data_IF_485275104632
#
_entry.id   IF_485275104632
#
_cell.length_a   1.000
_cell.length_b   1.000
_cell.length_c   1.000
_cell.angle_alpha   90.00
_cell.angle_beta   90.00
_cell.angle_gamma   90.00
#
_symmetry.space_group_name_H-M   'P 1'
#
loop_
_entity.id
_entity.type
_entity.pdbx_description
1 polymer ?
#
# COMPACT_ATOMS: atom_id res chain seq x y z
N UNK A 1 27.30 13.93 -3.63
CA UNK A 1 26.97 12.80 -4.38
C UNK A 1 28.27 12.30 -5.20
N UNK A 2 28.77 10.83 -4.95
CA UNK A 2 30.00 10.79 -5.62
C UNK A 2 30.54 9.62 -6.68
N UNK A 3 30.83 10.20 -7.89
CA UNK A 3 31.01 10.04 -9.22
C UNK A 3 30.88 8.03 -9.20
N UNK A 4 30.02 8.18 -10.60
CA UNK A 4 29.83 6.60 -10.93
C UNK A 4 31.28 6.78 -12.06
N UNK A 5 31.62 6.13 -11.65
CA UNK A 5 32.96 5.85 -12.63
C UNK A 5 32.74 4.43 -13.61
N UNK A 6 32.25 3.97 -14.79
CA UNK A 6 32.82 2.70 -15.49
C UNK A 6 34.11 2.83 -15.86
N UNK A 7 34.41 1.29 -15.38
CA UNK A 7 35.87 1.44 -15.92
C UNK A 7 35.96 0.10 -16.10
N UNK A 8 37.28 -0.28 -16.94
CA UNK A 8 37.10 -1.64 -18.05
C UNK A 8 36.36 -1.97 -18.18
N UNK A 9 36.12 -2.54 -19.39
CA UNK A 9 35.85 -3.24 -20.32
C UNK A 9 36.69 -4.36 -20.91
N UNK A 10 35.79 -5.59 -20.53
CA UNK A 10 36.83 -7.24 -20.68
C UNK A 10 36.03 -7.89 -21.30
N UNK A 11 36.51 -8.39 -22.19
CA UNK A 11 35.70 -9.38 -23.06
C UNK A 11 36.09 -11.05 -23.02
N UNK A 12 35.30 -11.40 -22.28
CA UNK A 12 35.29 -13.21 -22.17
C UNK A 12 34.15 -14.06 -23.01
N UNK A 13 34.61 -14.66 -24.07
CA UNK A 13 33.84 -14.29 -25.12
C UNK A 13 33.05 -13.87 -26.26
N UNK A 14 31.92 -14.20 -26.17
CA UNK A 14 31.09 -13.45 -27.34
C UNK A 14 30.10 -12.14 -25.85
N UNK A 15 30.44 -12.15 -25.16
CA UNK A 15 29.93 -10.98 -23.75
C UNK A 15 30.59 -10.29 -23.72
N UNK A 16 30.27 -8.79 -23.39
CA UNK A 16 30.75 -7.52 -22.89
C UNK A 16 30.19 -7.36 -21.27
N UNK A 17 31.72 -7.75 -20.36
CA UNK A 17 31.57 -7.47 -19.27
C UNK A 17 31.80 -5.84 -19.27
N UNK A 18 31.38 -5.34 -17.90
CA UNK A 18 32.34 -3.71 -17.50
C UNK A 18 32.20 -4.27 -15.63
N UNK A 19 33.26 -3.56 -15.24
CA UNK A 19 33.23 -3.21 -14.12
C UNK A 19 32.74 -1.84 -13.51
N UNK A 20 31.72 -1.59 -12.14
CA UNK A 20 31.61 -0.47 -11.66
C UNK A 20 31.99 -0.53 -10.56
N UNK A 21 32.43 1.15 -9.96
CA UNK A 21 33.20 1.05 -8.81
C UNK A 21 31.98 1.95 -8.01
N UNK A 22 31.03 2.09 -6.92
CA UNK A 22 29.89 2.32 -6.48
C UNK A 22 30.90 2.68 -4.98
N UNK A 23 30.58 4.21 -4.66
CA UNK A 23 31.03 4.55 -3.02
C UNK A 23 30.14 4.39 -2.43
N UNK A 24 29.28 4.18 -1.14
CA UNK A 24 28.37 4.06 -0.56
C UNK A 24 29.10 4.62 1.01
N UNK A 25 28.71 5.80 1.44
CA UNK A 25 29.11 6.35 2.62
C UNK A 25 30.83 6.03 2.87
N UNK A 26 31.33 6.46 1.70
CA UNK A 26 33.10 6.35 1.61
C UNK A 26 33.35 5.03 1.40
N UNK A 27 32.71 3.68 1.52
CA UNK A 27 33.34 2.78 1.08
C UNK A 27 32.97 2.60 -0.31
N UNK A 28 34.34 2.22 -1.06
CA UNK A 28 34.17 1.88 -2.36
C UNK A 28 34.13 0.04 -2.76
N UNK A 29 32.78 -0.18 -3.12
CA UNK A 29 32.46 -1.61 -3.41
C UNK A 29 32.34 -1.84 -5.53
N UNK A 30 33.59 -2.67 -5.53
CA UNK A 30 33.70 -2.89 -7.18
C UNK A 30 33.27 -3.95 -7.56
N UNK A 31 32.03 -3.64 -8.40
CA UNK A 31 31.22 -4.76 -8.79
C UNK A 31 31.65 -4.86 -10.34
N UNK A 32 32.26 -6.38 -10.35
CA UNK A 32 32.65 -7.22 -11.17
C UNK A 32 32.36 -7.90 -12.17
N UNK A 33 32.20 -7.75 -13.40
CA UNK A 33 31.05 -8.57 -14.44
C UNK A 33 29.75 -8.52 -14.45
N UNK A 34 29.43 -7.22 -14.64
CA UNK A 34 28.06 -6.70 -15.11
C UNK A 34 27.95 -7.00 -16.76
N UNK A 35 26.77 -7.92 -16.89
CA UNK A 35 26.62 -8.11 -18.73
C UNK A 35 26.02 -6.52 -18.78
N UNK A 36 26.22 -6.17 -20.69
CA UNK A 36 25.77 -5.98 -20.60
C UNK A 36 24.16 -6.33 -21.14
N UNK A 37 23.02 -6.85 -20.28
CA UNK A 37 21.85 -7.72 -20.69
C UNK A 37 20.37 -6.41 -20.12
N UNK A 38 19.53 -7.24 -20.29
CA UNK A 38 18.45 -6.29 -19.38
C UNK A 38 18.52 -5.84 -18.67
N UNK A 39 18.63 -4.70 -18.47
CA UNK A 39 18.69 -3.63 -16.81
C UNK A 39 17.08 -3.48 -15.96
N UNK A 40 16.68 -4.69 -15.56
CA UNK A 40 15.90 -4.86 -14.49
C UNK A 40 15.86 -4.37 -12.95
N UNK A 41 14.80 -3.70 -12.33
CA UNK A 41 14.74 -3.11 -11.11
C UNK A 41 13.37 -3.77 -10.56
N UNK A 42 13.44 -4.59 -10.11
CA UNK A 42 12.38 -5.17 -9.03
C UNK A 42 12.46 -4.36 -7.52
N UNK A 43 11.48 -3.93 -7.08
CA UNK A 43 11.77 -3.56 -5.71
C UNK A 43 9.68 -4.40 -5.14
N UNK A 44 9.01 -4.73 -5.91
CA UNK A 44 7.71 -5.31 -5.52
C UNK A 44 7.62 -6.22 -4.29
N UNK A 45 6.49 -6.67 -3.61
CA UNK A 45 5.97 -7.11 -2.55
C UNK A 45 6.85 -6.79 -1.21
N UNK A 46 6.67 -5.47 -1.44
CA UNK A 46 7.62 -4.64 0.03
C UNK A 46 6.45 -3.97 0.58
N UNK A 47 7.16 -2.73 1.65
CA UNK A 47 6.03 -1.67 2.39
C UNK A 47 7.13 -0.67 2.17
N UNK A 48 7.15 0.08 1.10
CA UNK A 48 7.94 1.53 0.58
C UNK A 48 6.86 2.14 0.79
N UNK A 49 7.04 3.38 1.13
CA UNK A 49 5.92 4.51 1.69
C UNK A 49 6.58 5.73 1.03
N UNK A 50 5.69 6.95 0.64
CA UNK A 50 5.95 8.03 0.38
C UNK A 50 6.09 7.96 -1.22
N UNK A 51 6.79 9.00 -1.90
CA UNK A 51 6.73 9.02 -3.30
C UNK A 51 7.65 8.90 -4.17
N UNK A 52 7.13 8.08 -5.17
CA UNK A 52 8.34 7.73 -6.01
C UNK A 52 9.13 8.76 -6.84
N UNK A 53 10.64 8.63 -6.31
CA UNK A 53 11.75 9.67 -6.64
C UNK A 53 11.57 9.50 -8.48
N UNK A 54 11.68 11.54 -8.96
CA UNK A 54 11.85 11.32 -10.37
C UNK A 54 13.33 11.05 -10.31
N UNK A 55 14.30 10.91 -9.82
CA UNK A 55 15.39 10.15 -9.78
C UNK A 55 15.83 9.13 -10.82
N UNK A 56 14.62 8.13 -11.03
CA UNK A 56 14.54 6.44 -11.39
C UNK A 56 14.56 7.02 -13.20
N UNK A 57 13.78 8.60 -13.22
CA UNK A 57 14.04 8.38 -14.79
C UNK A 57 14.71 8.90 -15.32
N UNK A 58 15.93 9.22 -14.48
CA UNK A 58 17.04 9.31 -15.24
C UNK A 58 18.11 7.71 -15.94
N UNK A 59 17.47 6.45 -15.15
CA UNK A 59 17.90 5.35 -15.68
C UNK A 59 17.88 4.88 -17.10
N UNK A 60 18.20 5.79 -17.95
CA UNK A 60 17.56 5.69 -19.48
C UNK A 60 17.76 4.60 -20.00
N UNK A 61 18.87 3.17 -19.97
CA UNK A 61 19.07 2.33 -20.01
C UNK A 61 18.12 1.10 -19.30
N UNK A 62 17.27 1.51 -18.92
CA UNK A 62 16.43 0.60 -17.61
C UNK A 62 15.24 0.02 -18.87
N UNK A 63 15.25 -1.48 -18.87
CA UNK A 63 14.16 -2.07 -19.39
C UNK A 63 13.24 -3.10 -18.75
N UNK A 64 12.95 -3.10 -17.56
CA UNK A 64 11.91 -3.30 -16.83
C UNK A 64 11.59 -2.73 -15.39
N UNK A 65 10.56 -1.90 -14.46
CA UNK A 65 10.45 -1.03 -13.69
C UNK A 65 9.36 -2.15 -13.14
N UNK A 66 9.67 -2.84 -11.85
CA UNK A 66 8.82 -3.18 -11.19
C UNK A 66 8.65 -2.41 -9.78
N UNK A 67 7.65 -1.82 -9.55
CA UNK A 67 7.36 -1.30 -7.73
C UNK A 67 5.79 -1.62 -7.38
N UNK A 68 5.40 -2.98 -7.46
CA UNK A 68 4.17 -3.19 -7.75
C UNK A 68 4.08 -4.06 -6.01
N UNK A 69 2.48 -4.10 -5.11
CA UNK A 69 2.46 -4.51 -4.25
C UNK A 69 3.55 -3.53 -3.26
N UNK A 70 3.47 -2.19 -2.65
CA UNK A 70 3.70 -1.45 -1.86
C UNK A 70 3.10 -0.58 -1.48
N UNK A 71 3.37 0.93 -0.81
CA UNK A 71 2.64 1.77 -0.20
C UNK A 71 2.66 3.05 -0.79
N UNK A 72 3.92 3.33 -2.12
CA UNK A 72 4.06 4.52 -2.74
C UNK A 72 2.82 5.32 -2.48
N UNK A 73 2.91 6.57 -2.41
CA UNK A 73 1.49 7.72 -2.61
C UNK A 73 2.22 8.83 -3.40
N UNK A 74 1.49 9.78 -4.08
CA UNK A 74 1.64 10.73 -4.54
C UNK A 74 1.43 10.66 -6.02
N UNK A 75 2.09 10.75 -7.15
CA UNK A 75 1.68 10.68 -8.67
C UNK A 75 3.34 9.97 -9.47
N UNK A 76 2.84 9.24 -10.14
CA UNK A 76 3.44 8.59 -11.22
C UNK A 76 4.41 10.19 -11.60
N UNK A 77 5.78 9.43 -11.91
CA UNK A 77 7.06 10.44 -12.22
C UNK A 77 6.81 10.60 -13.74
N UNK A 78 6.63 12.25 -14.08
CA UNK A 78 6.54 12.30 -15.60
C UNK A 78 7.86 11.94 -16.29
N UNK A 79 8.77 11.97 -15.48
CA UNK A 79 10.52 11.25 -15.88
C UNK A 79 10.69 10.35 -16.65
N UNK A 80 9.85 9.47 -16.21
CA UNK A 80 9.42 8.03 -16.98
C UNK A 80 9.38 7.93 -18.05
N UNK A 81 8.95 9.19 -18.84
CA UNK A 81 9.22 9.35 -20.40
C UNK A 81 10.49 9.40 -20.68
N UNK A 82 11.48 9.85 -20.13
CA UNK A 82 12.84 9.41 -20.15
C UNK A 82 13.55 8.15 -20.13
N UNK A 83 12.74 7.46 -19.55
CA UNK A 83 13.25 5.50 -19.98
C UNK A 83 12.91 5.15 -21.18
N UNK A 84 13.42 5.58 -22.06
CA UNK A 84 13.41 5.30 -23.79
C UNK A 84 13.33 3.85 -23.86
N UNK A 85 14.14 2.97 -23.28
CA UNK A 85 14.20 1.69 -23.46
C UNK A 85 13.41 0.78 -22.70
N UNK A 86 12.23 1.01 -22.08
CA UNK A 86 11.17 0.37 -21.30
C UNK A 86 10.47 -0.45 -21.45
N UNK A 87 10.70 -1.85 -21.47
CA UNK A 87 9.64 -2.79 -21.83
C UNK A 87 8.44 -2.98 -21.28
N UNK A 88 8.67 -3.14 -19.61
CA UNK A 88 7.89 -3.25 -18.55
C UNK A 88 7.73 -2.42 -17.43
N UNK A 89 6.49 -1.75 -17.54
CA UNK A 89 6.69 -1.33 -15.99
C UNK A 89 5.12 -1.24 -15.39
N UNK A 90 5.61 -2.27 -14.23
CA UNK A 90 4.30 -2.26 -13.09
C UNK A 90 4.56 -1.44 -11.82
N UNK A 91 3.02 -0.57 -11.80
CA UNK A 91 3.38 0.21 -10.64
C UNK A 91 1.55 -0.44 -10.09
N UNK A 92 1.01 -1.00 -10.05
CA UNK A 92 0.15 -1.84 -9.23
C UNK A 92 0.03 -2.09 -8.01
N UNK A 93 -1.26 -2.08 -7.26
CA UNK A 93 -1.24 -2.41 -5.87
C UNK A 93 -0.30 -1.52 -4.85
N UNK A 94 -0.56 0.08 -5.43
CA UNK A 94 0.38 0.82 -4.82
C UNK A 94 -1.08 1.86 -4.07
N UNK A 95 -0.74 3.34 -3.72
CA UNK A 95 -1.62 4.35 -3.51
C UNK A 95 -1.00 5.34 -4.25
N UNK A 96 -0.81 5.40 -5.33
CA UNK A 96 -0.54 6.37 -6.31
C UNK A 96 -2.00 7.15 -6.92
N UNK A 97 -1.57 8.45 -7.27
CA UNK A 97 -3.13 9.14 -7.27
C UNK A 97 -2.41 10.18 -8.28
N UNK A 98 -3.57 10.73 -8.70
CA UNK A 98 -3.13 11.89 -9.76
C UNK A 98 -3.58 11.24 -11.43
N UNK A 99 -3.20 12.05 -12.32
CA UNK A 99 -3.08 11.56 -13.80
C UNK A 99 -2.29 10.51 -13.86
N UNK A 100 -2.57 9.68 -14.63
CA UNK A 100 -1.27 9.12 -15.55
C UNK A 100 -0.54 10.11 -16.69
N UNK A 101 0.74 10.08 -16.49
CA UNK A 101 1.36 11.19 -17.25
C UNK A 101 2.01 11.36 -18.85
N UNK A 102 0.69 12.27 -19.73
CA UNK A 102 0.53 11.64 -21.03
C UNK A 102 2.06 11.69 -21.74
N UNK A 103 3.22 12.28 -21.25
CA UNK A 103 4.17 11.79 -21.45
C UNK A 103 4.99 10.57 -21.44
N UNK A 104 4.10 9.45 -20.77
CA UNK A 104 4.15 7.89 -20.81
C UNK A 104 4.37 7.58 -22.67
N UNK A 105 3.17 8.08 -23.13
CA UNK A 105 3.02 7.59 -24.86
C UNK A 105 4.04 7.90 -25.79
N UNK A 106 5.09 8.28 -24.87
CA UNK A 106 6.77 8.27 -25.98
C UNK A 106 7.53 6.80 -25.51
N UNK A 107 6.93 6.26 -24.71
CA UNK A 107 7.68 5.17 -24.24
C UNK A 107 7.50 3.62 -25.33
N UNK A 108 8.17 4.37 -26.28
CA UNK A 108 8.26 3.12 -28.03
C UNK A 108 8.08 1.63 -27.61
N UNK A 109 8.82 1.13 -26.72
CA UNK A 109 9.44 -0.14 -26.67
C UNK A 109 8.34 -0.87 -25.25
N UNK A 110 7.49 -0.08 -24.87
CA UNK A 110 6.23 -0.64 -23.26
C UNK A 110 5.79 -1.44 -23.65
N UNK A 111 6.36 -2.63 -23.96
CA UNK A 111 4.98 -3.59 -24.10
C UNK A 111 3.71 -4.14 -23.02
N UNK A 112 4.32 -3.89 -21.76
CA UNK A 112 4.07 -4.49 -20.34
C UNK A 112 3.31 -3.29 -19.64
N UNK A 113 2.12 -2.60 -18.90
CA UNK A 113 1.66 -1.68 -18.83
C UNK A 113 0.66 -2.06 -17.30
N UNK A 114 0.69 -1.91 -16.28
CA UNK A 114 0.05 -2.08 -15.45
C UNK A 114 0.01 -0.92 -14.33
N UNK A 115 -0.77 -0.16 -14.08
CA UNK A 115 -1.52 0.79 -12.80
C UNK A 115 -2.62 0.26 -12.30
N UNK A 116 -3.27 -1.03 -12.53
CA UNK A 116 -4.38 -1.56 -11.46
C UNK A 116 -3.53 -1.14 -9.81
N UNK A 117 -5.21 -1.51 -9.02
CA UNK A 117 -5.06 -1.50 -8.12
C UNK A 117 -4.50 -0.20 -7.17
N UNK A 118 -4.77 1.42 -7.88
CA UNK A 118 -4.06 2.52 -7.51
C UNK A 118 -5.03 3.85 -7.07
N UNK A 119 -5.12 4.72 -6.85
CA UNK A 119 -6.37 5.82 -6.60
C UNK A 119 -5.56 6.93 -7.63
N UNK A 120 -5.72 6.24 -9.30
CA UNK A 120 -5.32 7.37 -10.01
C UNK A 120 -6.59 7.98 -10.75
N UNK A 121 -6.90 9.04 -11.32
CA UNK A 121 -7.92 9.87 -11.66
C UNK A 121 -7.68 10.49 -13.30
N UNK A 122 -8.21 10.86 -14.01
CA UNK A 122 -8.26 11.13 -15.35
C UNK A 122 -8.68 10.22 -16.36
N UNK A 123 -8.31 10.71 -17.43
CA UNK A 123 -8.09 10.04 -19.04
C UNK A 123 -7.29 9.32 -18.89
N UNK A 124 -6.79 7.85 -19.57
CA UNK A 124 -5.92 6.90 -19.88
C UNK A 124 -5.42 7.93 -21.00
N UNK A 125 -4.38 8.16 -21.38
CA UNK A 125 -3.34 8.55 -22.11
C UNK A 125 -3.29 7.55 -23.27
N UNK A 126 -3.96 7.99 -24.48
CA UNK A 126 -4.20 7.64 -25.53
C UNK A 126 -3.16 7.61 -26.59
N UNK A 127 -2.46 6.67 -27.62
CA UNK A 127 -1.57 6.76 -28.58
C UNK A 127 -0.38 5.60 -28.43
N UNK A 128 0.24 5.13 -29.55
CA UNK A 128 1.11 4.34 -29.71
C UNK A 128 0.80 3.10 -29.11
N UNK A 129 1.76 2.40 -28.08
CA UNK A 129 1.42 1.11 -27.82
C UNK A 129 0.00 1.61 -26.28
N UNK A 130 -0.11 2.47 -25.46
CA UNK A 130 -1.19 2.66 -24.88
C UNK A 130 -2.42 2.29 -25.06
N UNK A 131 -2.91 1.91 -26.91
CA UNK A 131 -4.24 1.37 -26.97
C UNK A 131 -4.03 -0.09 -27.07
N UNK A 132 -2.89 -0.63 -26.73
CA UNK A 132 -2.69 -2.55 -26.90
C UNK A 132 -3.11 -2.91 -25.29
N UNK A 133 -3.19 -2.28 -24.29
CA UNK A 133 -2.89 -2.34 -22.76
C UNK A 133 -4.65 -3.24 -22.72
N UNK A 134 -4.53 -4.16 -22.20
CA UNK A 134 -5.98 -5.10 -21.58
C UNK A 134 -6.43 -3.55 -20.74
N UNK A 135 -8.08 -4.16 -19.95
CA UNK A 135 -8.74 -3.01 -19.28
C UNK A 135 -7.97 -3.21 -18.00
N UNK A 136 -7.47 -4.91 -17.58
CA UNK A 136 -6.77 -4.91 -16.47
C UNK A 136 -5.75 -4.40 -16.06
N UNK A 137 -5.02 -3.65 -17.11
CA UNK A 137 -3.81 -3.28 -16.62
C UNK A 137 -4.11 -1.47 -16.12
N UNK A 138 -5.58 -0.84 -16.08
CA UNK A 138 -6.23 -0.18 -15.66
C UNK A 138 -7.13 -0.04 -14.36
N UNK A 139 -7.55 -1.41 -14.22
CA UNK A 139 -8.31 -1.89 -13.42
C UNK A 139 -8.84 -1.55 -11.85
N UNK A 140 -9.99 -1.59 -10.87
CA UNK A 140 -9.52 -0.80 -9.55
C UNK A 140 -9.00 0.44 -9.36
N UNK A 141 -8.82 1.70 -10.35
CA UNK A 141 -8.80 3.03 -10.60
C UNK A 141 -10.25 4.11 -10.44
N UNK A 142 -10.75 4.19 -9.22
CA UNK A 142 -12.00 4.96 -9.35
C UNK A 142 -12.21 6.22 -10.10
N UNK A 143 -10.91 6.90 -10.45
CA UNK A 143 -11.25 7.94 -11.28
C UNK A 143 -10.45 7.97 -12.76
N UNK A 144 -10.36 6.81 -13.28
CA UNK A 144 -9.48 6.19 -14.17
C UNK A 144 -11.01 6.80 -15.19
N UNK A 145 -10.62 6.73 -16.35
CA UNK A 145 -11.37 6.71 -17.13
C UNK A 145 -11.10 6.91 -19.02
N UNK A 146 -11.73 6.75 -19.77
CA UNK A 146 -11.53 6.77 -21.49
C UNK A 146 -11.17 5.24 -21.67
N UNK A 147 -10.58 4.71 -22.73
CA UNK A 147 -10.37 3.52 -23.86
C UNK A 147 -9.33 3.13 -22.81
N UNK A 148 -8.79 2.16 -22.23
CA UNK A 148 -9.88 0.73 -22.93
C UNK A 148 -11.19 0.43 -21.76
N UNK A 149 -10.86 1.53 -21.09
CA UNK A 149 -12.32 1.27 -19.91
C UNK A 149 -13.93 1.81 -20.56
N UNK A 150 -14.73 1.43 -20.10
CA UNK A 150 -16.06 1.51 -20.34
C UNK A 150 -16.24 2.70 -20.03
N UNK A 151 -15.40 3.35 -18.98
CA UNK A 151 -16.05 5.06 -18.30
C UNK A 151 -15.63 5.94 -18.92
N UNK A 152 -16.48 6.40 -19.71
CA UNK A 152 -16.49 8.32 -20.44
C UNK A 152 -15.72 9.31 -19.45
N UNK A 153 -15.00 9.92 -19.96
CA UNK A 153 -14.65 10.88 -19.09
C UNK A 153 -15.25 12.21 -19.86
N UNK A 154 -15.92 13.14 -18.41
CA UNK A 154 -16.29 13.83 -18.77
C UNK A 154 -17.79 14.49 -17.97
N UNK A 155 -18.32 13.06 -17.65
CA UNK A 155 -19.37 12.73 -16.74
C UNK A 155 -19.04 12.86 -15.10
N UNK A 156 -19.09 14.27 -14.70
CA UNK A 156 -19.46 14.43 -13.65
C UNK A 156 -20.20 13.83 -12.79
N UNK A 157 -19.86 12.10 -12.07
CA UNK A 157 -21.27 11.90 -11.22
C UNK A 157 -21.62 12.87 -10.31
N UNK A 158 -21.82 13.61 -10.43
CA UNK A 158 -23.41 14.25 -9.21
C UNK A 158 -24.22 12.69 -9.33
N UNK A 159 -24.30 12.09 -8.75
CA UNK A 159 -25.35 10.65 -8.50
C UNK A 159 -26.11 11.79 -7.79
N UNK A 160 -27.48 12.12 -8.89
CA UNK A 160 -28.47 12.62 -8.48
C UNK A 160 -29.38 11.12 -8.41
N UNK A 161 -30.15 10.36 -7.51
CA UNK A 161 -30.99 9.52 -7.88
C UNK A 161 -32.61 9.97 -8.35
N UNK A 162 -32.88 9.44 -9.53
CA UNK A 162 -34.00 9.40 -10.14
C UNK A 162 -35.43 9.87 -9.40
N UNK A 163 -36.23 10.28 -9.83
CA UNK A 163 -37.37 10.41 -8.73
C UNK A 163 -38.07 9.11 -8.57
N UNK A 164 -38.64 9.16 -7.38
CA UNK A 164 -39.34 7.73 -7.10
C UNK A 164 -40.88 8.25 -7.49
N UNK A 165 -40.76 6.98 -8.18
CA UNK A 165 -42.67 6.92 -8.83
C UNK A 165 -42.65 5.40 -9.05
N UNK A 166 -43.37 5.42 -8.06
CA UNK A 166 -44.04 3.88 -7.94
C UNK A 166 -44.10 2.82 -8.29
N UNK A 167 -43.88 1.64 -7.60
CA UNK A 167 -44.10 0.18 -8.31
C UNK A 167 -44.08 -1.08 -7.64
N UNK A 168 -44.56 -1.92 -6.51
CA UNK A 168 -44.30 -3.27 -6.07
C UNK A 168 -44.17 -4.10 -7.04
N UNK A 169 -43.32 -4.97 -6.79
CA UNK A 169 -42.94 -6.34 -6.11
C UNK A 169 -42.04 -6.99 -6.84
N UNK A 170 -42.15 -8.02 -5.32
CA UNK A 170 -41.24 -9.06 -5.16
C UNK A 170 -39.71 -9.45 -5.90
N UNK A 171 -38.83 -10.11 -5.11
CA UNK A 171 -37.28 -9.95 -5.14
C UNK A 171 -36.63 -11.56 -6.29
N UNK A 172 -35.96 -12.17 -5.82
CA UNK A 172 -34.27 -11.86 -5.24
C UNK A 172 -33.35 -11.80 -5.78
N UNK A 173 -32.37 -10.37 -5.24
CA UNK A 173 -30.80 -11.17 -5.52
C UNK A 173 -29.97 -9.82 -4.64
N UNK A 174 -30.06 -10.20 -3.71
CA UNK A 174 -28.60 -10.16 -2.70
C UNK A 174 -27.34 -9.37 -3.68
N UNK A 175 -27.08 -8.23 -2.93
CA UNK A 175 -25.26 -7.65 -2.56
C UNK A 175 -25.73 -6.27 -2.09
N UNK A 176 -25.50 -5.88 -0.38
CA UNK A 176 -24.96 -4.87 0.03
C UNK A 176 -25.72 -3.11 0.00
N UNK A 177 -26.71 -2.71 0.25
CA UNK A 177 -26.44 -1.34 0.92
C UNK A 177 -26.45 -1.44 2.74
N UNK A 178 -25.00 -1.16 2.57
CA UNK A 178 -24.82 -0.79 3.62
C UNK A 178 -25.03 0.30 4.38
N UNK A 179 -27.07 0.33 4.86
CA UNK A 179 -27.87 1.61 5.49
C UNK A 179 -27.43 1.60 6.71
N UNK A 180 -27.41 3.17 6.86
CA UNK A 180 -27.72 3.51 8.74
C UNK A 180 -28.71 2.35 9.52
N UNK A 181 -29.33 1.64 8.63
CA UNK A 181 -30.48 0.69 8.86
C UNK A 181 -28.90 0.14 10.33
N UNK A 182 -28.02 -0.91 9.70
CA UNK A 182 -27.00 -1.69 9.87
C UNK A 182 -26.33 -0.69 11.21
N UNK A 183 -25.76 0.56 11.33
CA UNK A 183 -25.95 1.58 12.39
C UNK A 183 -26.48 1.54 13.13
N UNK A 184 -28.16 1.32 13.38
CA UNK A 184 -29.02 1.57 14.36
C UNK A 184 -29.43 -0.10 14.83
N UNK A 185 -28.96 -1.34 13.94
CA UNK A 185 -28.73 -2.72 14.55
C UNK A 185 -28.17 -2.61 15.33
N UNK A 186 -26.30 -2.21 15.12
CA UNK A 186 -25.62 -2.28 16.05
C UNK A 186 -25.49 -1.61 17.19
N UNK A 187 -26.49 -0.15 17.20
CA UNK A 187 -26.30 0.32 18.83
C UNK A 187 -27.21 -0.31 19.73
N UNK A 188 -28.30 -1.47 18.91
CA UNK A 188 -29.10 -2.00 19.75
C UNK A 188 -28.06 -2.79 20.61
N UNK A 189 -27.49 -3.91 19.91
CA UNK A 189 -26.87 -5.17 19.88
C UNK A 189 -25.92 -4.83 21.09
N UNK A 190 -25.03 -4.09 20.72
CA UNK A 190 -23.72 -2.80 21.25
C UNK A 190 -23.87 -2.51 22.61
N UNK A 191 -25.18 -1.75 23.15
CA UNK A 191 -25.58 -1.23 24.51
C UNK A 191 -25.55 -2.81 25.12
N UNK A 192 -27.01 -3.92 24.80
CA UNK A 192 -26.81 -4.86 25.69
C UNK A 192 -25.39 -5.93 26.15
N UNK A 193 -24.26 -5.71 25.09
CA UNK A 193 -23.29 -6.52 25.54
C UNK A 193 -22.66 -5.87 26.47
N UNK A 194 -22.51 -4.26 26.06
CA UNK A 194 -21.84 -3.85 26.71
C UNK A 194 -22.48 -3.38 28.07
N UNK A 195 -23.79 -3.57 28.43
CA UNK A 195 -23.92 -4.00 30.11
C UNK A 195 -23.45 -4.63 30.03
N UNK A 196 -23.99 -5.96 29.76
CA UNK A 196 -23.60 -7.25 30.25
C UNK A 196 -21.96 -7.26 30.64
N UNK A 197 -21.26 -6.89 29.87
CA UNK A 197 -19.87 -7.14 29.98
C UNK A 197 -19.65 -5.86 31.01
N UNK A 198 -20.66 -5.03 31.29
CA UNK A 198 -19.97 -4.34 32.79
C UNK A 198 -20.57 -4.58 33.80
N UNK A 199 -21.65 -5.56 33.72
CA UNK A 199 -22.17 -5.88 34.81
C UNK A 199 -21.38 -7.22 35.48
N UNK A 200 -20.64 -8.26 34.66
CA UNK A 200 -19.65 -9.09 34.95
C UNK A 200 -18.37 -8.27 35.44
N UNK A 201 -18.22 -7.36 35.16
CA UNK A 201 -17.14 -6.86 35.41
C UNK A 201 -17.37 -6.33 36.85
N UNK A 202 -18.50 -5.58 36.67
CA UNK A 202 -18.31 -5.15 38.40
C UNK A 202 -18.72 -6.01 39.31
N UNK A 203 -19.22 -7.28 38.79
CA UNK A 203 -19.71 -8.33 40.09
C UNK A 203 -18.17 -9.27 40.36
N UNK A 204 -17.40 -9.22 39.11
CA UNK A 204 -16.00 -9.93 39.46
C UNK A 204 -14.44 -9.62 40.04
N UNK A 205 -15.04 -7.61 39.88
CA UNK A 205 -13.82 -7.40 40.59
C UNK A 205 -14.42 -6.88 42.12
N UNK A 206 -15.39 -6.75 42.37
CA UNK A 206 -16.56 -7.15 43.71
C UNK A 206 -15.35 -8.09 44.68
N UNK A 207 -15.49 -9.59 44.03
CA UNK A 207 -14.96 -10.69 44.01
C UNK A 207 -13.37 -11.13 44.46
N UNK A 208 -12.10 -10.49 43.87
CA UNK A 208 -11.16 -10.12 43.60
C UNK A 208 -11.06 -8.48 44.71
N UNK A 209 -11.44 -7.75 44.94
CA UNK A 209 -11.21 -6.99 45.81
C UNK A 209 -12.18 -7.52 47.04
N UNK A 210 -12.99 -8.04 47.64
CA UNK A 210 -13.19 -8.79 48.48
C UNK A 210 -11.51 -9.84 49.08
N UNK A 211 -11.42 -10.75 48.07
CA UNK A 211 -9.86 -11.24 48.37
C UNK A 211 -8.59 -10.79 48.51
N UNK A 212 -8.68 -9.86 48.17
CA UNK A 212 -7.49 -8.52 48.24
C UNK A 212 -7.72 -8.07 49.65
N UNK A 213 -8.78 -7.17 49.56
CA UNK A 213 -8.91 -6.42 50.93
C UNK A 213 -9.59 -7.02 52.54
N UNK A 214 -10.45 -8.30 51.70
CA UNK A 214 -10.71 -9.19 52.86
C UNK A 214 -9.99 -9.90 53.78
N UNK A 215 -8.56 -10.08 53.75
CA UNK A 215 -7.60 -10.89 53.96
C UNK A 215 -6.94 -10.00 54.56
N UNK A 216 -6.94 -8.83 55.08
CA UNK A 216 -5.81 -7.89 55.69
C UNK A 216 -6.34 -7.56 57.22
N UNK A 217 -7.65 -8.42 57.89
CA UNK A 217 -7.79 -8.72 58.86
C UNK A 217 -7.50 -9.46 60.13
N UNK A 218 -6.96 -10.64 59.53
CA UNK A 218 -6.12 -11.79 60.43
C UNK A 218 -4.91 -11.90 60.38
N UNK A 219 -3.98 -11.38 59.21
CA UNK A 219 -2.47 -11.26 59.30
C UNK A 219 -1.79 -10.50 60.36
N UNK A 220 -2.66 -8.81 60.75
CA UNK A 220 -2.13 -8.28 62.15
C UNK A 220 -2.05 -8.36 63.27
N UNK A 221 -3.09 -10.16 63.84
CA UNK A 221 -2.73 -10.31 64.99
C UNK A 221 -1.75 -11.35 65.53
N UNK A 222 -1.19 -12.00 64.67
CA UNK A 222 0.24 -12.95 65.09
C UNK A 222 1.50 -12.33 64.79
N UNK A 223 1.54 -10.97 64.21
CA UNK A 223 2.78 -10.10 63.88
C UNK A 223 3.38 -9.60 65.18
N UNK A 224 2.19 -9.43 66.24
CA UNK A 224 2.23 -8.37 67.19
C UNK A 224 2.77 -9.53 68.50
N UNK A 225 2.47 -10.63 68.96
CA UNK A 225 3.13 -12.07 69.64
C UNK A 225 4.56 -11.80 69.27
N UNK A 226 5.24 -11.47 68.10
CA UNK A 226 6.79 -12.21 68.46
C UNK A 226 7.85 -11.34 68.70
N UNK A 227 6.94 -9.99 68.73
CA UNK A 227 8.14 -8.61 68.84
C UNK A 227 8.08 -8.40 70.40
N UNK A 228 7.81 -9.17 71.41
CA UNK A 228 7.94 -8.64 72.77
C UNK A 228 9.14 -9.34 73.65
N UNK A 229 9.72 -10.45 72.81
CA UNK A 229 10.55 -11.47 73.75
C UNK A 229 12.33 -11.43 73.55
N UNK A 230 12.78 -10.49 72.49
CA UNK A 230 14.31 -10.22 71.97
C UNK A 230 14.48 -9.11 72.91
N UNK A 231 14.45 -8.37 74.14
CA UNK A 231 15.08 -7.36 74.73
C UNK A 231 14.98 -7.80 76.14
N UNK A 232 15.97 -9.06 76.76
CA UNK A 232 16.10 -8.90 78.11
C UNK A 232 16.87 -10.28 78.23
N UNK A 233 17.92 -9.67 78.17
CA UNK A 233 19.31 -9.77 78.70
C UNK A 233 20.07 -10.30 78.08
#
# INVERSE_FOLDING_TARGET
MKSVGAKNLQYMGDWVYYSIIITIKGVELEYKKIQDGLRVIDFSCNRFEGDIPEILGNLEGLHALNLSNNAFTGHIPSSFANLTQLESLDLSQNKLSGEIPPELVQLNFLSNFTVSHNCLTGPIPQGHQFGTFPNTSFEDNRGLCGKPLSKICGDSDISTPPPSAFGENQGPKLFFEFGWKVVVMGYGCGFVFGVVIGHIVTTRTQDWLIKTFGKKQHQTRISRVNRGVNRRK
#
